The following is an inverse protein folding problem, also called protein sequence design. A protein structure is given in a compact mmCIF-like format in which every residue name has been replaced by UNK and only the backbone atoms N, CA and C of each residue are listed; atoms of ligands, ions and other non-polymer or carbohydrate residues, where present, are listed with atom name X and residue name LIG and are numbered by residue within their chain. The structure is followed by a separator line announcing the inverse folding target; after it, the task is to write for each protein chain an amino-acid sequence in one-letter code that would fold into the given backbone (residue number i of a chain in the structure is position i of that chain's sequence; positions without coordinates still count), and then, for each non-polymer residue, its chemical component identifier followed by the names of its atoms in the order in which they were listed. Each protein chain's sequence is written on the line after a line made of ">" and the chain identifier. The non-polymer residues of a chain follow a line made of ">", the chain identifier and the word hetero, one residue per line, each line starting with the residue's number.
data_IF_545967872563
#
_entry.id   IF_545967872563
#
_cell.length_a   1.000
_cell.length_b   1.000
_cell.length_c   1.000
_cell.angle_alpha   90.00
_cell.angle_beta   90.00
_cell.angle_gamma   90.00
#
_symmetry.space_group_name_H-M   'P 1'
#
loop_
_entity.id
_entity.type
_entity.pdbx_description
1 polymer ?
#
# COMPACT_ATOMS: atom_id res chain seq x y z
N UNK A 1 -28.15 -41.44 34.50
CA UNK A 1 -27.87 -40.26 34.68
C UNK A 1 -26.63 -39.62 34.79
N UNK A 2 -25.70 -40.26 34.76
CA UNK A 2 -24.35 -40.30 34.77
C UNK A 2 -24.36 -39.72 33.51
N UNK A 3 -24.35 -40.84 31.99
CA UNK A 3 -24.37 -40.72 31.13
C UNK A 3 -24.86 -38.89 30.23
N UNK A 4 -25.85 -38.59 30.99
CA UNK A 4 -26.31 -37.21 30.57
C UNK A 4 -25.80 -35.90 30.75
N UNK A 5 -25.48 -36.18 32.13
CA UNK A 5 -24.18 -35.41 32.83
C UNK A 5 -22.97 -35.02 31.91
N UNK A 6 -22.39 -36.05 31.11
CA UNK A 6 -21.24 -35.75 30.58
C UNK A 6 -21.70 -35.39 29.22
N UNK A 7 -22.53 -35.45 28.60
CA UNK A 7 -23.26 -34.75 27.27
C UNK A 7 -23.52 -33.62 27.67
N UNK A 8 -24.15 -32.83 28.67
CA UNK A 8 -24.23 -31.84 28.95
C UNK A 8 -23.19 -30.92 28.96
N UNK A 9 -22.07 -31.38 29.79
CA UNK A 9 -20.80 -30.98 30.45
C UNK A 9 -19.90 -30.92 29.15
N UNK A 10 -19.88 -31.15 28.17
CA UNK A 10 -19.70 -31.64 26.60
C UNK A 10 -20.40 -30.51 25.73
N UNK A 11 -21.84 -30.60 25.91
CA UNK A 11 -22.22 -29.89 25.06
C UNK A 11 -21.88 -27.62 25.47
N UNK A 12 -21.88 -28.04 26.71
CA UNK A 12 -21.44 -26.75 27.23
C UNK A 12 -20.20 -26.10 27.28
N UNK A 13 -18.69 -26.92 26.94
CA UNK A 13 -17.76 -26.84 26.51
C UNK A 13 -17.26 -26.52 24.91
N UNK A 14 -18.42 -27.61 24.22
CA UNK A 14 -18.46 -26.58 22.83
C UNK A 14 -18.97 -25.28 22.47
N UNK A 15 -19.93 -25.58 23.54
CA UNK A 15 -20.49 -23.65 23.43
C UNK A 15 -19.23 -23.09 24.07
N UNK A 16 -19.14 -22.56 24.90
CA UNK A 16 -17.82 -21.88 25.68
C UNK A 16 -16.66 -21.53 24.18
N UNK A 17 -16.00 -22.33 23.66
CA UNK A 17 -15.32 -22.17 22.41
C UNK A 17 -16.06 -21.51 21.25
N UNK A 18 -17.26 -21.29 20.85
CA UNK A 18 -17.59 -20.46 20.28
C UNK A 18 -17.89 -19.23 20.22
N UNK A 19 -18.07 -18.69 21.27
CA UNK A 19 -17.62 -17.65 21.72
C UNK A 19 -16.23 -16.79 22.33
N UNK A 20 -15.53 -17.02 21.88
CA UNK A 20 -13.72 -16.57 21.86
C UNK A 20 -14.62 -15.71 21.23
N UNK A 21 -14.70 -14.20 21.69
CA UNK A 21 -14.54 -12.93 21.26
C UNK A 21 -13.38 -12.67 20.23
N UNK A 22 -14.00 -13.22 18.95
CA UNK A 22 -12.74 -12.38 17.81
C UNK A 22 -12.13 -11.47 18.54
N UNK A 23 -10.83 -10.77 18.96
CA UNK A 23 -10.59 -9.61 19.06
C UNK A 23 -10.85 -9.10 17.79
N UNK A 24 -11.73 -7.61 17.52
CA UNK A 24 -11.87 -7.33 16.92
C UNK A 24 -10.44 -6.67 15.80
N UNK A 25 -10.14 -7.20 14.75
CA UNK A 25 -9.22 -6.92 13.48
C UNK A 25 -8.73 -5.86 13.84
N UNK A 26 -7.78 -5.07 13.87
CA UNK A 26 -7.09 -3.70 13.53
C UNK A 26 -7.49 -2.84 12.62
N UNK A 27 -7.58 -1.64 12.19
CA UNK A 27 -7.38 -1.08 10.94
C UNK A 27 -6.51 -0.72 10.35
N UNK A 28 -5.32 -1.51 10.74
CA UNK A 28 -4.26 -1.74 9.88
C UNK A 28 -4.28 -3.58 9.56
N UNK A 29 -4.49 -4.16 10.52
CA UNK A 29 -4.75 -5.75 9.86
C UNK A 29 -5.67 -5.81 9.16
N UNK A 30 -7.06 -4.77 8.52
CA UNK A 30 -8.00 -5.15 8.00
C UNK A 30 -7.41 -4.65 6.02
N UNK A 31 -6.50 -3.41 6.36
CA UNK A 31 -6.10 -2.66 5.40
C UNK A 31 -5.04 -3.73 4.35
N UNK A 32 -3.89 -3.89 5.40
CA UNK A 32 -3.19 -5.28 5.11
C UNK A 32 -3.39 -6.42 4.66
N UNK A 33 -4.70 -6.71 5.01
CA UNK A 33 -5.54 -7.77 4.26
C UNK A 33 -6.13 -7.33 2.83
N UNK A 34 -6.72 -6.21 3.04
CA UNK A 34 -7.49 -6.01 1.80
C UNK A 34 -5.82 -5.98 0.61
N UNK A 35 -5.06 -5.56 1.17
CA UNK A 35 -3.99 -5.17 0.07
C UNK A 35 -3.42 -6.57 -0.71
N UNK A 36 -3.29 -7.30 0.68
CA UNK A 36 -2.88 -8.37 0.15
C UNK A 36 -3.68 -9.36 -0.57
N UNK A 37 -5.07 -9.59 -0.25
CA UNK A 37 -5.91 -10.18 -1.51
C UNK A 37 -6.13 -9.19 -2.91
N UNK A 38 -5.87 -8.19 -2.83
CA UNK A 38 -5.80 -7.76 -3.88
C UNK A 38 -4.22 -7.86 -4.65
N UNK A 39 -3.46 -8.22 -3.99
CA UNK A 39 -2.26 -8.60 -4.91
C UNK A 39 -2.46 -9.59 -5.63
N UNK A 40 -2.93 -10.40 -4.57
CA UNK A 40 -3.05 -12.37 -4.50
C UNK A 40 -4.00 -12.25 -5.86
N UNK A 41 -5.04 -12.09 -5.96
CA UNK A 41 -5.67 -11.83 -7.03
C UNK A 41 -5.59 -11.73 -8.10
N UNK A 42 -4.85 -10.69 -8.40
CA UNK A 42 -4.50 -10.03 -9.78
C UNK A 42 -2.93 -10.50 -9.92
N UNK A 43 -2.32 -11.81 -9.29
CA UNK A 43 -1.18 -12.42 -9.62
C UNK A 43 -0.24 -11.77 -9.08
N UNK A 44 0.15 -10.58 -8.53
CA UNK A 44 1.18 -9.49 -8.42
C UNK A 44 2.12 -9.88 -7.80
N UNK A 45 3.46 -10.21 -7.83
CA UNK A 45 4.36 -10.67 -7.03
C UNK A 45 4.63 -9.46 -5.72
N UNK A 46 4.75 -9.88 -4.73
CA UNK A 46 5.09 -8.83 -3.29
C UNK A 46 6.04 -9.53 -2.14
N UNK A 47 6.76 -8.45 -1.60
CA UNK A 47 7.49 -8.80 -0.07
C UNK A 47 6.70 -8.07 0.58
N UNK A 48 6.09 -8.28 1.98
CA UNK A 48 5.48 -8.07 3.31
C UNK A 48 6.24 -8.11 4.49
N UNK A 49 6.55 -6.79 4.78
CA UNK A 49 7.27 -6.85 6.57
C UNK A 49 6.53 -5.63 7.42
N UNK A 50 6.18 -5.47 8.10
CA UNK A 50 5.73 -4.65 9.19
C UNK A 50 4.47 -3.42 8.80
N UNK A 51 3.79 -4.08 8.33
CA UNK A 51 2.03 -3.25 7.03
C UNK A 51 2.92 -2.48 5.87
N UNK A 52 4.20 -2.75 5.59
CA UNK A 52 4.49 -2.37 4.24
C UNK A 52 4.65 -3.89 3.06
N UNK A 53 4.01 -2.96 2.05
CA UNK A 53 4.31 -4.42 0.93
C UNK A 53 5.22 -3.75 -0.07
N UNK A 54 6.21 -4.43 -0.61
CA UNK A 54 7.10 -4.13 -1.68
C UNK A 54 6.78 -5.06 -2.88
N UNK A 55 6.27 -4.08 -4.01
CA UNK A 55 5.65 -4.99 -5.53
C UNK A 55 6.07 -4.37 -6.47
N UNK A 56 7.78 -5.62 -7.12
CA UNK A 56 8.43 -5.03 -8.34
C UNK A 56 7.65 -5.04 -9.21
N UNK A 57 7.92 -4.02 -10.39
CA UNK A 57 7.35 -3.59 -11.45
C UNK A 57 8.27 -3.54 -12.98
N UNK A 58 7.62 -4.12 -13.83
CA UNK A 58 8.57 -3.76 -14.84
C UNK A 58 8.39 -2.50 -15.52
N UNK A 59 8.92 -2.04 -16.04
CA UNK A 59 8.88 -0.34 -16.87
C UNK A 59 9.34 -0.61 -18.09
N UNK A 60 8.34 -0.52 -19.32
CA UNK A 60 8.64 -0.27 -20.54
C UNK A 60 9.67 0.92 -21.15
N UNK A 61 10.16 1.67 -20.27
CA UNK A 61 10.77 2.65 -20.77
C UNK A 61 12.52 2.52 -19.85
N UNK A 62 13.42 3.89 -20.03
CA UNK A 62 14.51 3.87 -19.63
C UNK A 62 14.94 3.23 -18.11
N UNK A 63 13.94 2.98 -17.39
CA UNK A 63 13.82 2.62 -16.34
C UNK A 63 13.98 1.06 -15.96
N UNK A 64 15.25 0.80 -16.06
CA UNK A 64 15.26 -1.29 -15.46
C UNK A 64 14.27 -1.16 -14.65
N UNK A 65 13.97 -0.84 -13.58
CA UNK A 65 12.90 -1.60 -12.75
C UNK A 65 11.72 -0.69 -12.32
N UNK A 66 10.98 -0.66 -11.44
CA UNK A 66 10.33 0.41 -10.11
C UNK A 66 9.67 -0.29 -9.52
N UNK A 67 9.36 0.00 -8.45
CA UNK A 67 9.14 -0.71 -7.08
C UNK A 67 7.92 0.32 -6.79
N UNK A 68 6.72 -0.40 -6.66
CA UNK A 68 5.53 0.71 -5.88
C UNK A 68 5.41 -0.08 -4.26
N UNK A 69 5.86 0.79 -3.05
CA UNK A 69 5.96 0.73 -1.82
C UNK A 69 4.42 0.64 -1.52
N UNK A 70 3.70 0.20 -0.84
CA UNK A 70 2.56 0.24 0.25
C UNK A 70 2.66 0.47 1.02
N UNK A 71 2.41 1.47 1.63
CA UNK A 71 2.51 1.54 3.38
C UNK A 71 1.28 2.03 3.88
N UNK A 72 1.23 0.93 4.93
CA UNK A 72 -0.12 1.17 6.22
C UNK A 72 0.13 1.79 7.31
N UNK A 73 -0.68 2.68 8.07
CA UNK A 73 -0.48 3.64 9.09
C UNK A 73 -1.92 3.80 9.56
N UNK A 74 -2.07 3.22 10.96
CA UNK A 74 -3.23 3.82 11.34
C UNK A 74 -4.71 4.36 10.31
N UNK A 75 -5.23 5.31 10.31
CA UNK A 75 -5.52 5.59 8.94
C UNK A 75 -6.09 5.83 7.48
N UNK A 76 -4.57 5.45 7.00
CA UNK A 76 -3.98 5.84 5.86
C UNK A 76 -3.03 4.70 5.03
N UNK A 77 -3.50 4.86 3.59
CA UNK A 77 -2.90 4.15 2.96
C UNK A 77 -2.60 4.67 1.54
N UNK A 78 -0.81 4.70 2.21
CA UNK A 78 -0.60 5.47 0.53
C UNK A 78 0.67 4.56 -0.02
N UNK A 79 0.71 4.93 -1.62
CA UNK A 79 1.69 4.12 -2.56
C UNK A 79 3.04 5.22 -3.05
N UNK A 80 3.88 4.63 -3.33
CA UNK A 80 5.22 5.43 -3.70
C UNK A 80 5.29 4.08 -4.96
N UNK A 81 5.61 4.89 -5.74
CA UNK A 81 6.41 4.08 -6.97
C UNK A 81 8.05 4.91 -6.36
N UNK A 82 8.30 4.26 -6.08
CA UNK A 82 10.33 4.25 -6.01
C UNK A 82 10.83 3.84 -7.44
N UNK A 83 11.03 4.75 -8.41
CA UNK A 83 12.02 4.46 -9.31
C UNK A 83 13.18 4.99 -8.91
N UNK A 84 14.25 5.06 -10.03
CA UNK A 84 15.62 5.06 -10.02
C UNK A 84 15.40 6.90 -10.62
N UNK A 85 15.05 7.40 -10.56
CA UNK A 85 15.16 8.76 -10.67
C UNK A 85 15.79 9.44 -9.99
N UNK A 86 17.32 9.70 -10.19
CA UNK A 86 17.86 10.36 -8.95
C UNK A 86 19.19 11.53 -9.65
N UNK A 87 19.51 12.12 -8.49
CA UNK A 87 20.63 12.85 -9.32
C UNK A 87 20.86 13.68 -8.03
N UNK A 88 22.10 14.51 -8.57
CA UNK A 88 23.35 15.67 -7.81
C UNK A 88 21.94 16.93 -7.47
N UNK A 89 22.34 17.50 -6.38
CA UNK A 89 22.45 18.72 -6.00
C UNK A 89 22.51 20.22 -7.08
N UNK A 90 23.37 19.84 -8.30
CA UNK A 90 23.61 20.73 -9.29
C UNK A 90 22.01 21.16 -10.16
N UNK A 91 21.61 19.91 -10.21
CA UNK A 91 20.23 19.79 -11.04
C UNK A 91 18.81 19.78 -10.02
N UNK A 92 19.30 19.84 -9.27
CA UNK A 92 18.17 20.17 -7.70
C UNK A 92 16.93 21.08 -8.41
N UNK A 93 17.44 22.22 -8.57
CA UNK A 93 16.55 23.01 -8.64
C UNK A 93 15.48 23.32 -10.08
N UNK A 94 15.98 22.50 -11.25
CA UNK A 94 15.53 22.32 -12.47
C UNK A 94 14.45 21.20 -12.31
N UNK A 95 14.73 20.35 -11.36
CA UNK A 95 14.29 19.46 -11.27
C UNK A 95 12.86 19.67 -10.06
N UNK A 96 12.98 20.72 -9.22
CA UNK A 96 11.91 21.10 -8.58
C UNK A 96 11.17 21.93 -9.82
N UNK A 97 11.67 22.86 -10.68
CA UNK A 97 10.35 23.26 -11.39
C UNK A 97 9.74 22.24 -12.04
N UNK A 98 10.50 21.26 -12.67
CA UNK A 98 10.00 20.41 -13.30
C UNK A 98 8.90 19.82 -12.31
N UNK A 99 9.13 19.11 -10.93
CA UNK A 99 7.98 18.50 -10.69
C UNK A 99 6.82 19.33 -9.87
N UNK A 100 7.45 20.41 -9.88
CA UNK A 100 6.00 21.61 -9.95
C UNK A 100 5.07 21.58 -10.88
N UNK A 101 5.80 21.44 -12.16
CA UNK A 101 4.78 21.85 -13.51
C UNK A 101 4.02 20.59 -13.97
N UNK A 102 4.68 19.18 -13.42
CA UNK A 102 4.02 17.99 -13.38
C UNK A 102 2.78 18.08 -12.31
N UNK A 103 2.91 18.02 -11.39
CA UNK A 103 2.11 18.12 -10.23
C UNK A 103 0.87 19.36 -10.32
N UNK A 104 1.11 20.03 -11.49
CA UNK A 104 -0.38 21.16 -11.99
C UNK A 104 -0.86 20.23 -13.08
N UNK A 105 -0.36 19.33 -13.39
CA UNK A 105 -1.29 18.31 -14.58
C UNK A 105 -1.50 17.16 -13.94
N UNK A 106 -1.46 16.78 -12.86
CA UNK A 106 -1.95 15.30 -12.29
C UNK A 106 -2.35 15.30 -11.02
N UNK A 107 -3.84 14.34 -11.11
CA UNK A 107 -4.66 14.92 -9.84
C UNK A 107 -4.29 14.10 -8.79
N UNK A 108 -4.28 12.60 -8.97
CA UNK A 108 -4.79 11.52 -8.21
C UNK A 108 -3.23 10.80 -7.61
N UNK A 109 -1.80 11.15 -7.92
CA UNK A 109 -0.29 10.94 -7.69
C UNK A 109 0.68 12.64 -7.59
N UNK A 110 1.55 12.55 -6.93
CA UNK A 110 2.36 14.29 -6.99
C UNK A 110 4.26 13.35 -6.78
N UNK A 111 4.28 13.70 -7.15
CA UNK A 111 5.60 13.63 -7.81
C UNK A 111 6.82 14.51 -6.61
N UNK A 112 7.02 13.88 -5.62
CA UNK A 112 7.97 14.49 -4.92
C UNK A 112 9.56 14.74 -4.91
N UNK A 113 9.60 15.94 -4.35
CA UNK A 113 11.60 15.91 -4.57
C UNK A 113 11.78 15.58 -2.86
N UNK A 114 12.84 14.60 -2.84
CA UNK A 114 13.38 14.16 -1.78
C UNK A 114 14.63 14.36 -1.49
N UNK A 115 15.38 14.53 -0.70
CA UNK A 115 16.66 14.98 -0.57
C UNK A 115 17.16 14.09 0.14
N UNK A 116 18.69 13.60 -0.11
CA UNK A 116 19.32 12.83 0.93
C UNK A 116 20.78 13.23 0.57
N UNK A 117 21.43 14.13 2.01
CA UNK A 117 22.37 14.34 1.14
C UNK A 117 22.74 15.14 0.48
N UNK A 118 23.69 14.85 -0.40
CA UNK A 118 23.92 15.43 -1.95
C UNK A 118 23.02 15.03 -3.20
N UNK A 119 22.09 13.96 -2.40
CA UNK A 119 21.75 13.32 -3.76
C UNK A 119 20.17 14.03 -3.99
N UNK A 120 19.23 13.58 -4.69
CA UNK A 120 18.00 13.93 -4.62
C UNK A 120 17.03 13.04 -5.44
N UNK A 121 16.02 12.49 -4.86
CA UNK A 121 15.25 11.24 -5.31
C UNK A 121 13.74 11.86 -5.36
N UNK A 122 12.91 11.43 -7.02
CA UNK A 122 11.59 11.63 -7.21
C UNK A 122 11.06 10.78 -7.10
N UNK A 123 9.93 10.19 -5.95
CA UNK A 123 8.89 8.96 -6.29
C UNK A 123 8.03 9.75 -6.40
N UNK A 124 7.19 9.10 -7.06
CA UNK A 124 5.40 9.48 -7.38
C UNK A 124 4.66 8.76 -6.63
N UNK A 125 3.62 9.49 -5.73
CA UNK A 125 2.85 9.09 -4.49
C UNK A 125 1.83 9.36 -4.45
N UNK A 126 0.66 8.87 -4.00
CA UNK A 126 -0.70 8.56 -3.96
C UNK A 126 -0.67 8.33 -2.52
N UNK A 127 -2.18 8.98 -1.99
CA UNK A 127 -2.22 8.85 -0.51
C UNK A 127 -3.90 8.47 -0.28
N UNK A 128 -4.40 7.64 -0.03
CA UNK A 128 -5.87 7.85 0.25
C UNK A 128 -6.09 7.87 2.24
N UNK A 129 -6.71 8.95 2.81
CA UNK A 129 -7.00 8.92 3.73
C UNK A 129 -8.55 7.51 4.16
N UNK A 130 -8.24 6.66 4.76
CA UNK A 130 -9.03 5.34 5.66
C UNK A 130 -9.59 5.77 6.71
N UNK A 131 -11.10 6.74 6.80
CA UNK A 131 -11.39 7.64 8.09
C UNK A 131 -12.68 6.25 8.04
N UNK A 132 -13.80 5.59 7.60
CA UNK A 132 -14.45 5.12 8.63
C UNK A 132 -14.94 3.76 7.41
N UNK A 133 -14.34 3.59 6.27
CA UNK A 133 -14.51 3.20 5.11
C UNK A 133 -13.55 2.71 4.59
N UNK A 134 -12.99 1.33 4.29
CA UNK A 134 -12.09 1.06 3.75
C UNK A 134 -12.30 1.13 2.05
N UNK A 135 -11.05 1.49 1.19
CA UNK A 135 -10.91 1.55 -0.04
C UNK A 135 -11.48 0.16 -0.90
N UNK A 136 -12.34 0.33 -1.73
CA UNK A 136 -12.95 -0.68 -2.68
C UNK A 136 -11.89 -0.87 -3.75
N UNK A 137 -12.35 -2.24 -4.42
CA UNK A 137 -11.10 -3.00 -5.56
C UNK A 137 -10.42 -1.64 -6.69
N UNK A 138 -11.70 -1.22 -6.89
CA UNK A 138 -11.43 0.32 -8.44
C UNK A 138 -10.36 0.85 -7.29
N UNK A 139 -10.56 1.49 -6.42
CA UNK A 139 -9.95 2.59 -5.91
C UNK A 139 -8.76 1.81 -4.97
N UNK A 140 -8.54 0.77 -4.99
CA UNK A 140 -7.17 -0.01 -4.62
C UNK A 140 -6.18 0.17 -6.36
N UNK A 141 -7.00 -0.01 -7.43
CA UNK A 141 -6.62 -0.19 -8.52
C UNK A 141 -6.11 1.41 -8.91
N UNK A 142 -6.93 2.29 -8.66
CA UNK A 142 -6.61 3.41 -9.34
C UNK A 142 -5.39 3.99 -8.40
N UNK A 143 -4.84 3.91 -7.07
CA UNK A 143 -3.65 3.74 -6.49
C UNK A 143 -2.65 3.29 -6.75
N UNK A 144 -2.78 1.98 -6.82
CA UNK A 144 -1.61 1.29 -7.93
C UNK A 144 -1.47 1.89 -9.30
N UNK A 145 -1.92 2.48 -10.27
CA UNK A 145 -2.11 2.02 -11.65
C UNK A 145 -1.98 3.48 -11.76
N UNK A 146 -2.30 4.27 -11.14
CA UNK A 146 -1.95 5.92 -11.26
C UNK A 146 -0.49 6.83 -10.74
N UNK A 147 0.59 6.23 -9.88
CA UNK A 147 1.38 7.18 -10.15
C UNK A 147 2.47 5.96 -10.63
N UNK A 148 2.16 4.52 -11.19
CA UNK A 148 2.67 4.07 -12.41
C UNK A 148 2.77 4.57 -13.58
N UNK A 149 1.33 4.90 -14.13
CA UNK A 149 1.00 6.15 -15.39
C UNK A 149 2.22 6.68 -15.56
N UNK A 150 1.97 7.91 -14.08
CA UNK A 150 2.52 8.96 -14.24
C UNK A 150 4.20 8.96 -14.60
N UNK A 151 4.60 7.50 -13.88
CA UNK A 151 6.35 7.41 -13.85
C UNK A 151 6.59 7.09 -15.32
N UNK A 152 5.77 5.93 -16.16
CA UNK A 152 5.85 6.13 -17.94
C UNK A 152 5.79 7.15 -18.22
N UNK A 153 5.32 8.01 -18.19
CA UNK A 153 4.71 9.36 -18.83
C UNK A 153 5.62 10.48 -19.02
N UNK A 154 6.20 10.71 -18.21
CA UNK A 154 6.99 11.69 -17.67
C UNK A 154 8.86 10.80 -17.23
#
# INVERSE_FOLDING_TARGET
>A
MKKIIVFLLTALLMFSVAFADSVPMSKEDQMASLVKNFLEENEFPYEYDDYTFTVPFSVDNSMEYAFITVYIYDDMLSMSVDAPIHGTREVFEKMAVFTTLVNNEIYYAQFRLDLDGDEFYIPCRSCNLVEDVLPGENELFYLFAMPHSYMEDY
#
